data_IF_483167265307
#
_entry.id   IF_483167265307
#
_cell.length_a   1.000
_cell.length_b   1.000
_cell.length_c   1.000
_cell.angle_alpha   90.00
_cell.angle_beta   90.00
_cell.angle_gamma   90.00
#
_symmetry.space_group_name_H-M   'P 1'
#
loop_
_entity.id
_entity.type
_entity.pdbx_description
1 polymer ?
#
# COMPACT_ATOMS: atom_id res chain seq x y z
N UNK A 1 16.53 49.07 8.06
CA UNK A 1 15.52 49.05 9.00
C UNK A 1 14.02 47.88 8.52
N UNK A 2 14.08 46.93 9.11
CA UNK A 2 12.98 46.18 9.14
C UNK A 2 11.27 46.81 9.47
N UNK A 3 10.93 46.93 8.29
CA UNK A 3 9.52 47.43 8.50
C UNK A 3 8.78 46.65 9.88
N UNK A 4 8.26 47.37 10.88
CA UNK A 4 7.13 47.16 11.89
C UNK A 4 6.28 45.84 11.48
N UNK A 5 5.76 46.17 10.16
CA UNK A 5 4.83 45.51 9.13
C UNK A 5 5.20 43.61 9.12
N UNK A 6 6.56 43.77 8.77
CA UNK A 6 7.24 42.86 8.62
C UNK A 6 7.53 41.54 9.91
N UNK A 7 7.88 42.60 11.00
CA UNK A 7 8.32 42.06 12.04
C UNK A 7 6.92 41.26 12.63
N UNK A 8 5.69 42.16 12.48
CA UNK A 8 3.99 41.30 12.76
C UNK A 8 4.28 40.15 11.78
N UNK A 9 3.95 39.85 10.04
CA UNK A 9 3.93 39.58 9.62
C UNK A 9 4.68 38.28 9.65
N UNK A 10 6.14 38.50 10.03
CA UNK A 10 7.00 36.77 10.53
C UNK A 10 6.29 36.36 12.32
N UNK A 11 5.88 37.29 13.24
CA UNK A 11 5.34 36.94 14.35
C UNK A 11 4.13 36.05 13.79
N UNK A 12 3.25 36.39 13.25
CA UNK A 12 1.73 35.83 12.86
C UNK A 12 1.97 34.47 12.01
N UNK A 13 3.45 34.54 11.25
CA UNK A 13 3.62 33.41 10.38
C UNK A 13 4.15 31.97 11.34
N UNK A 14 5.04 33.15 11.99
CA UNK A 14 5.57 31.18 13.40
C UNK A 14 4.62 31.09 13.78
N UNK A 15 3.55 31.78 14.94
CA UNK A 15 2.30 31.17 15.29
C UNK A 15 1.44 30.45 14.60
N UNK A 16 1.35 30.49 13.20
CA UNK A 16 0.40 29.43 12.26
C UNK A 16 1.24 27.77 11.93
N UNK A 17 3.08 28.06 12.31
CA UNK A 17 3.69 27.20 12.45
C UNK A 17 3.53 25.44 13.44
N UNK A 18 1.86 24.89 12.97
CA UNK A 18 2.30 23.72 13.94
C UNK A 18 3.03 23.37 13.64
N UNK A 19 3.56 22.55 15.11
CA UNK A 19 4.57 21.36 14.77
C UNK A 19 3.95 19.99 14.36
N UNK A 20 4.91 19.56 13.69
CA UNK A 20 3.94 18.20 12.91
C UNK A 20 4.99 17.09 13.33
N UNK A 21 4.41 16.52 14.68
CA UNK A 21 4.54 15.28 15.36
C UNK A 21 4.67 14.11 14.24
N UNK A 22 5.64 13.62 14.34
CA UNK A 22 5.93 12.62 13.94
C UNK A 22 5.25 11.17 14.53
N UNK A 23 5.06 10.07 13.49
CA UNK A 23 3.96 8.77 13.76
C UNK A 23 4.38 8.50 15.22
N UNK A 24 3.17 8.51 16.39
CA UNK A 24 3.39 7.32 17.55
C UNK A 24 4.54 6.57 17.62
N UNK A 25 4.59 5.77 16.28
CA UNK A 25 5.31 4.64 16.08
C UNK A 25 7.00 5.15 15.84
N UNK A 26 7.08 5.93 15.11
CA UNK A 26 8.03 6.63 14.82
C UNK A 26 8.80 7.40 15.65
N UNK A 27 8.42 7.51 16.75
CA UNK A 27 8.76 8.53 17.80
C UNK A 27 9.28 7.02 18.87
N UNK A 28 9.34 6.20 18.49
CA UNK A 28 9.59 4.77 19.36
C UNK A 28 11.13 4.38 19.40
N UNK A 29 12.11 4.73 20.40
CA UNK A 29 13.62 4.92 19.80
C UNK A 29 13.83 3.18 20.12
N UNK A 30 12.95 2.11 20.21
CA UNK A 30 13.20 0.76 20.08
C UNK A 30 12.92 0.54 18.73
N UNK A 31 11.87 0.68 17.90
CA UNK A 31 11.93 0.71 16.33
C UNK A 31 13.11 1.82 15.61
N UNK A 32 13.05 3.23 15.86
CA UNK A 32 14.56 3.32 15.45
C UNK A 32 15.37 2.79 15.14
N UNK A 33 15.79 2.11 16.45
CA UNK A 33 17.34 1.31 16.33
C UNK A 33 17.06 -0.27 15.86
N UNK A 34 15.96 -0.76 15.87
CA UNK A 34 15.95 -1.59 14.75
C UNK A 34 16.11 -1.22 13.14
N UNK A 35 15.39 -0.52 12.98
CA UNK A 35 15.57 -0.27 11.86
C UNK A 35 16.94 0.79 11.33
N UNK A 36 17.40 1.00 11.85
CA UNK A 36 18.81 1.49 11.67
C UNK A 36 19.87 0.08 11.55
N UNK A 37 19.70 -0.37 12.72
CA UNK A 37 20.73 -2.19 13.13
C UNK A 37 20.45 -2.95 11.51
N UNK A 38 19.28 -3.04 11.33
CA UNK A 38 18.90 -3.44 9.70
C UNK A 38 19.39 -3.14 8.72
N UNK A 39 19.39 -1.72 8.24
CA UNK A 39 19.66 -0.96 7.51
C UNK A 39 21.41 -1.31 7.26
N UNK A 40 22.21 -1.95 8.27
CA UNK A 40 23.44 -1.99 8.28
C UNK A 40 23.75 -3.27 8.26
N UNK A 41 22.79 -4.59 8.67
CA UNK A 41 23.32 -5.66 9.31
C UNK A 41 22.39 -6.47 8.08
N UNK A 42 21.59 -5.89 7.18
CA UNK A 42 20.62 -6.50 6.26
C UNK A 42 19.49 -7.33 7.14
N UNK A 43 19.10 -7.47 8.79
CA UNK A 43 18.62 -8.51 9.08
C UNK A 43 17.81 -8.36 10.12
N UNK A 44 16.39 -8.85 10.37
CA UNK A 44 15.86 -8.59 11.55
C UNK A 44 15.71 -9.82 11.99
N UNK A 45 16.21 -9.92 13.36
CA UNK A 45 16.18 -11.37 14.02
C UNK A 45 16.85 -12.14 13.11
N UNK A 46 15.77 -13.48 13.03
CA UNK A 46 16.11 -14.51 12.09
C UNK A 46 16.36 -14.43 10.32
N UNK A 47 15.82 -13.09 10.20
CA UNK A 47 15.54 -13.04 8.84
C UNK A 47 15.94 -12.28 8.24
N UNK A 48 17.02 -12.08 7.28
CA UNK A 48 18.09 -11.76 6.83
C UNK A 48 17.85 -11.23 5.21
N UNK A 49 17.80 -10.25 4.53
CA UNK A 49 17.27 -9.75 3.00
C UNK A 49 18.82 -9.68 2.30
N UNK A 50 18.79 -10.26 1.44
CA UNK A 50 19.92 -10.17 0.95
C UNK A 50 20.18 -9.11 -0.46
N UNK A 51 19.11 -8.31 -0.38
CA UNK A 51 19.27 -7.09 -1.35
C UNK A 51 19.69 -6.13 -0.54
N UNK A 52 19.54 -5.71 1.13
CA UNK A 52 20.15 -5.23 1.62
C UNK A 52 21.21 -5.42 1.99
N UNK A 53 22.39 -6.30 1.49
CA UNK A 53 23.45 -6.69 1.87
C UNK A 53 24.34 -6.24 0.42
N UNK A 54 24.61 -5.04 0.64
CA UNK A 54 25.93 -4.41 -0.35
C UNK A 54 27.52 -4.44 0.19
N UNK A 55 27.74 -4.84 1.67
CA UNK A 55 28.65 -4.89 2.48
C UNK A 55 29.02 -5.66 3.12
N UNK A 56 29.02 -7.29 2.62
CA UNK A 56 29.28 -8.46 3.78
C UNK A 56 29.98 -9.18 2.07
N UNK A 57 31.57 -8.39 2.17
CA UNK A 57 33.09 -9.46 2.18
C UNK A 57 32.36 -10.76 1.94
N UNK A 58 32.53 -11.50 1.23
CA UNK A 58 33.31 -12.65 0.91
C UNK A 58 33.57 -13.91 1.60
N UNK A 59 32.34 -14.09 2.62
CA UNK A 59 32.06 -15.66 3.27
C UNK A 59 30.79 -16.16 2.59
N UNK A 60 30.12 -16.34 1.92
CA UNK A 60 28.89 -17.19 1.70
C UNK A 60 29.75 -19.13 0.90
N UNK A 61 30.20 -19.16 2.16
CA UNK A 61 30.46 -20.75 2.04
C UNK A 61 29.58 -21.52 2.98
N UNK A 62 28.31 -22.14 2.42
CA UNK A 62 27.48 -22.68 3.12
C UNK A 62 26.15 -21.94 3.42
N UNK A 63 25.66 -21.30 2.52
CA UNK A 63 24.48 -20.82 2.65
C UNK A 63 23.46 -22.05 1.77
N UNK A 64 22.26 -22.29 2.11
CA UNK A 64 21.40 -23.94 1.88
C UNK A 64 20.38 -22.87 0.93
N UNK A 65 20.53 -23.80 -0.29
CA UNK A 65 19.81 -23.63 -1.40
C UNK A 65 18.52 -23.10 -1.32
N UNK A 66 17.59 -23.07 -0.20
CA UNK A 66 16.40 -22.28 0.19
C UNK A 66 16.12 -20.72 0.46
N UNK A 67 17.28 -20.18 0.43
CA UNK A 67 17.68 -18.72 0.66
C UNK A 67 17.69 -17.85 -0.59
N UNK A 68 17.48 -18.93 -1.48
CA UNK A 68 17.22 -18.00 -3.09
C UNK A 68 15.89 -17.29 -2.97
N UNK A 69 15.93 -16.36 -3.07
CA UNK A 69 15.00 -15.20 -3.03
C UNK A 69 13.86 -15.58 -4.09
N UNK A 70 12.70 -15.96 -4.24
CA UNK A 70 11.83 -16.26 -5.18
C UNK A 70 11.60 -15.48 -6.24
N UNK A 71 11.69 -15.89 -7.34
CA UNK A 71 11.68 -14.90 -8.56
C UNK A 71 10.11 -14.01 -8.32
N UNK A 72 9.24 -13.99 -7.86
CA UNK A 72 8.39 -13.12 -7.70
C UNK A 72 8.72 -11.88 -6.24
N UNK A 73 9.94 -12.51 -5.58
CA UNK A 73 10.01 -11.07 -4.86
C UNK A 73 10.90 -10.13 -5.45
N UNK A 74 12.03 -10.47 -6.48
CA UNK A 74 12.70 -9.55 -7.61
C UNK A 74 11.88 -9.00 -8.28
N UNK A 75 10.31 -9.08 -9.14
CA UNK A 75 9.65 -8.62 -9.50
C UNK A 75 8.70 -7.34 -8.78
N UNK A 76 9.05 -7.69 -7.28
CA UNK A 76 8.34 -6.42 -6.39
C UNK A 76 9.01 -5.78 -6.26
N UNK A 77 10.22 -5.59 -6.81
CA UNK A 77 11.32 -4.27 -6.46
C UNK A 77 11.25 -3.66 -4.90
N UNK A 78 10.93 -4.61 -4.18
CA UNK A 78 11.06 -3.94 -2.76
C UNK A 78 12.35 -3.46 -2.69
N UNK A 79 12.38 -2.11 -1.88
CA UNK A 79 13.45 -1.22 -1.22
C UNK A 79 13.76 -1.80 0.16
N UNK A 80 15.27 -2.33 0.61
CA UNK A 80 15.63 -2.66 1.71
C UNK A 80 15.38 -1.86 3.05
N UNK A 81 15.18 -0.79 2.78
CA UNK A 81 14.16 0.92 3.48
C UNK A 81 13.10 0.56 4.11
N UNK A 82 12.25 -0.17 2.74
CA UNK A 82 10.91 -0.26 3.32
C UNK A 82 10.68 -2.21 3.77
N UNK A 83 11.81 -2.70 3.69
CA UNK A 83 11.24 -4.26 4.29
C UNK A 83 11.98 -3.97 5.98
N UNK A 84 12.90 -3.34 6.24
CA UNK A 84 13.52 -3.14 7.60
C UNK A 84 12.34 -2.20 8.20
N UNK A 85 12.15 -1.30 7.96
CA UNK A 85 10.87 -0.54 8.66
C UNK A 85 9.80 -1.00 8.78
N UNK A 86 9.13 -1.87 7.54
CA UNK A 86 7.97 -3.38 7.88
C UNK A 86 8.33 -4.12 9.13
N UNK A 87 9.22 -5.07 9.00
CA UNK A 87 9.69 -6.24 9.53
C UNK A 87 9.63 -5.12 11.21
N UNK A 88 10.52 -4.23 11.31
CA UNK A 88 11.03 -3.54 12.74
C UNK A 88 9.20 -3.12 13.64
N UNK A 89 8.81 -2.54 12.53
CA UNK A 89 7.08 -2.21 12.63
C UNK A 89 6.22 -3.62 13.23
N UNK A 90 6.69 -4.60 12.87
CA UNK A 90 6.03 -6.21 12.50
C UNK A 90 6.05 -6.61 13.88
N UNK A 91 7.49 -6.68 14.19
CA UNK A 91 8.06 -7.01 15.36
C UNK A 91 7.47 -5.97 16.63
N UNK A 92 7.65 -5.03 16.70
CA UNK A 92 7.50 -4.08 17.56
C UNK A 92 6.18 -4.10 17.92
N UNK A 93 5.28 -4.67 16.97
CA UNK A 93 3.48 -4.61 17.04
C UNK A 93 3.16 -6.20 17.93
N UNK A 94 4.06 -6.67 17.34
CA UNK A 94 4.14 -8.57 18.39
C UNK A 94 4.01 -8.08 19.98
N UNK A 95 5.05 -7.38 20.11
CA UNK A 95 5.83 -7.05 21.52
C UNK A 95 4.64 -6.00 21.75
N UNK A 96 3.94 -5.04 21.79
CA UNK A 96 2.69 -3.92 22.03
C UNK A 96 1.43 -5.13 22.60
N UNK A 97 1.36 -5.99 21.29
CA UNK A 97 0.28 -7.00 21.48
C UNK A 97 0.03 -7.73 22.70
N UNK A 98 1.47 -8.07 23.20
CA UNK A 98 1.59 -8.96 24.18
C UNK A 98 1.60 -8.74 25.28
N UNK A 99 2.10 -7.31 25.74
CA UNK A 99 1.67 -6.32 26.82
C UNK A 99 0.26 -6.07 26.87
N UNK A 100 -0.53 -6.33 26.03
CA UNK A 100 -1.95 -5.71 25.80
C UNK A 100 -2.18 -3.86 25.29
N UNK A 101 -0.93 -3.67 24.60
CA UNK A 101 -0.83 -2.13 23.81
C UNK A 101 -1.73 -2.42 22.58
N UNK A 102 -2.33 -1.26 22.67
CA UNK A 102 -3.04 -1.18 21.51
C UNK A 102 -2.39 -0.79 20.23
N UNK A 103 -2.54 -0.97 19.20
CA UNK A 103 -1.49 -0.54 17.88
C UNK A 103 -1.22 0.73 17.30
N UNK A 104 -0.47 0.90 17.05
CA UNK A 104 0.18 2.56 16.89
C UNK A 104 0.36 2.30 15.35
N UNK A 105 0.21 3.92 14.83
CA UNK A 105 0.64 4.46 13.15
C UNK A 105 2.18 4.38 12.99
N UNK A 106 2.72 4.10 12.26
CA UNK A 106 4.21 4.23 11.72
C UNK A 106 4.69 4.98 10.31
N UNK A 107 5.48 5.72 10.04
CA UNK A 107 5.19 6.58 8.73
C UNK A 107 4.30 6.76 8.25
N UNK A 108 2.77 7.02 9.01
CA UNK A 108 1.64 6.70 8.18
C UNK A 108 0.48 5.91 7.60
N UNK A 109 1.25 4.73 7.97
CA UNK A 109 1.08 3.61 7.98
C UNK A 109 0.45 2.65 8.75
N UNK A 110 -0.81 1.82 8.69
CA UNK A 110 -1.21 0.54 10.24
C UNK A 110 -0.19 -0.96 9.98
N UNK A 111 0.24 -0.96 10.99
CA UNK A 111 0.95 -2.43 10.74
C UNK A 111 -0.18 -4.08 10.47
N UNK A 112 -0.32 -4.03 9.23
CA UNK A 112 -1.17 -4.96 8.65
C UNK A 112 0.12 -5.62 8.21
N UNK A 113 -0.32 -7.14 8.38
CA UNK A 113 0.48 -8.16 7.92
C UNK A 113 0.70 -8.63 6.51
N UNK A 114 1.06 -8.35 5.81
CA UNK A 114 1.65 -8.81 4.59
C UNK A 114 1.20 -10.27 4.30
N UNK A 115 0.40 -10.53 3.37
CA UNK A 115 -0.15 -11.78 2.77
C UNK A 115 0.38 -11.89 1.31
N UNK A 116 0.92 -12.99 0.75
CA UNK A 116 1.73 -13.35 -0.11
C UNK A 116 2.52 -11.85 -0.91
N UNK A 117 2.77 -11.54 0.01
CA UNK A 117 3.32 -9.92 0.18
C UNK A 117 2.71 -8.93 -0.71
N UNK A 118 1.10 -8.82 -0.93
CA UNK A 118 0.23 -7.84 -1.01
C UNK A 118 0.02 -7.11 0.52
N UNK A 119 0.17 -5.52 0.30
CA UNK A 119 0.14 -5.04 1.90
C UNK A 119 -1.33 -5.19 2.57
N UNK A 120 -2.34 -5.17 1.07
CA UNK A 120 -3.64 -4.93 1.47
C UNK A 120 -4.88 -6.38 0.85
N UNK A 121 -4.71 -7.12 1.25
CA UNK A 121 -5.40 -8.13 0.64
C UNK A 121 -6.92 -8.46 0.53
N UNK A 122 -7.40 -7.32 1.45
CA UNK A 122 -9.12 -7.29 2.02
C UNK A 122 -9.60 -6.19 0.66
N UNK A 123 -8.59 -5.28 0.40
CA UNK A 123 -8.68 -4.42 -0.50
C UNK A 123 -8.97 -4.84 -1.92
N UNK A 124 -7.47 -5.38 -2.17
CA UNK A 124 -7.46 -6.23 -3.26
C UNK A 124 -9.04 -7.24 -3.36
N UNK A 125 -9.00 -7.74 -2.45
CA UNK A 125 -10.20 -8.92 -3.06
C UNK A 125 -11.79 -8.12 -2.87
N UNK A 126 -12.01 -7.57 -2.15
CA UNK A 126 -12.90 -6.47 -2.44
C UNK A 126 -13.16 -5.45 -3.77
N UNK A 127 -12.06 -5.38 -4.22
CA UNK A 127 -11.69 -4.69 -6.14
C UNK A 127 -11.78 -6.26 -6.98
N UNK A 128 -11.47 -7.06 -6.68
CA UNK A 128 -12.11 -8.10 -7.72
C UNK A 128 -13.42 -8.14 -7.60
N UNK A 129 -13.81 -8.57 -6.36
CA UNK A 129 -15.93 -9.13 -6.24
C UNK A 129 -16.26 -7.51 -6.83
N UNK A 130 -16.04 -6.37 -6.56
CA UNK A 130 -16.65 -5.32 -7.64
C UNK A 130 -16.30 -5.26 -8.79
N UNK A 131 -15.30 -5.30 -9.66
CA UNK A 131 -15.29 -5.86 -11.33
C UNK A 131 -15.88 -6.83 -11.52
N UNK A 132 -15.85 -8.01 -10.75
CA UNK A 132 -16.51 -9.27 -10.88
C UNK A 132 -18.19 -8.03 -10.99
N UNK A 133 -18.71 -7.79 -10.27
CA UNK A 133 -20.03 -7.50 -10.42
C UNK A 133 -20.62 -6.61 -11.13
N UNK A 134 -19.51 -5.50 -11.42
CA UNK A 134 -19.88 -4.52 -12.66
C UNK A 134 -19.96 -5.52 -14.18
N UNK A 135 -19.06 -6.69 -14.08
CA UNK A 135 -18.59 -7.01 -15.96
C UNK A 135 -20.05 -8.22 -15.53
N UNK A 136 -20.69 -8.77 -14.24
CA UNK A 136 -21.67 -9.45 -15.01
C UNK A 136 -22.91 -8.41 -14.59
N UNK A 137 -22.81 -7.51 -14.43
CA UNK A 137 -23.83 -6.39 -14.62
C UNK A 137 -24.13 -5.73 -16.12
N UNK A 138 -23.00 -5.53 -16.35
CA UNK A 138 -22.93 -5.79 -18.31
C UNK A 138 -23.38 -6.56 -18.70
N UNK A 139 -22.78 -7.51 -18.53
CA UNK A 139 -23.46 -9.44 -19.47
C UNK A 139 -25.07 -9.50 -19.15
N UNK A 140 -25.54 -8.75 -18.32
CA UNK A 140 -26.88 -9.66 -18.12
C UNK A 140 -27.92 -8.19 -18.90
N UNK A 141 -27.31 -6.60 -18.75
CA UNK A 141 -27.59 -5.73 -19.83
C UNK A 141 -27.56 -5.97 -21.38
N UNK A 142 -26.54 -6.81 -21.17
CA UNK A 142 -26.13 -6.99 -22.87
C UNK A 142 -26.92 -7.79 -23.57
N UNK A 143 -26.87 -8.94 -22.44
CA UNK A 143 -28.06 -10.22 -23.12
C UNK A 143 -29.55 -9.54 -23.22
N UNK A 144 -29.80 -8.74 -22.09
CA UNK A 144 -31.26 -8.03 -21.95
C UNK A 144 -31.35 -7.76 -23.40
N UNK A 145 -31.16 -6.34 -23.90
CA UNK A 145 -30.84 -5.87 -24.80
C UNK A 145 -30.68 -6.61 -25.90
N UNK A 146 -30.00 -7.77 -26.70
CA UNK A 146 -29.83 -8.41 -27.81
C UNK A 146 -30.54 -9.36 -27.87
N UNK A 147 -31.24 -10.40 -26.81
CA UNK A 147 -31.91 -11.55 -27.01
C UNK A 147 -32.84 -11.32 -26.38
N UNK A 148 -33.73 -10.65 -25.40
CA UNK A 148 -35.00 -10.42 -24.76
C UNK A 148 -35.61 -9.78 -25.22
N UNK A 149 -35.23 -8.39 -25.51
CA UNK A 149 -35.97 -7.16 -25.91
C UNK A 149 -36.35 -6.98 -27.36
N UNK A 150 -37.80 -7.00 -27.64
CA UNK A 150 -38.63 -7.15 -29.12
C UNK A 150 -38.12 -5.78 -29.37
N UNK A 151 -37.34 -6.16 -31.03
CA UNK A 151 -37.12 -4.66 -31.76
C UNK A 151 -38.06 -3.85 -32.08
N UNK A 152 -38.25 -2.73 -32.19
CA UNK A 152 -38.97 -1.70 -32.17
C UNK A 152 -38.44 -1.50 -33.57
N UNK A 153 -39.94 -1.80 -34.02
CA UNK A 153 -39.78 -2.02 -35.98
C UNK A 153 -39.32 -0.04 -36.80
N UNK A 154 -39.83 0.66 -35.73
CA UNK A 154 -39.64 2.34 -36.06
C UNK A 154 -38.76 3.02 -35.27
N UNK A 155 -37.88 2.26 -34.58
CA UNK A 155 -36.89 2.92 -33.56
C UNK A 155 -35.08 1.94 -33.82
N UNK A 156 -34.41 2.71 -34.41
CA UNK A 156 -32.89 2.54 -34.06
C UNK A 156 -32.48 2.59 -32.25
N UNK A 157 -32.39 1.32 -32.13
CA UNK A 157 -31.81 0.99 -30.85
C UNK A 157 -32.75 2.02 -29.71
N UNK A 158 -32.39 1.29 -28.53
CA UNK A 158 -32.78 1.91 -27.27
C UNK A 158 -31.57 3.00 -26.83
N UNK A 159 -32.49 4.16 -26.87
CA UNK A 159 -31.84 5.40 -26.55
C UNK A 159 -30.49 5.70 -25.36
N UNK A 160 -30.84 4.97 -24.17
CA UNK A 160 -29.98 4.69 -23.19
C UNK A 160 -28.71 3.66 -22.91
N UNK A 161 -29.22 2.88 -24.53
CA UNK A 161 -28.06 1.74 -24.24
C UNK A 161 -26.83 2.26 -24.13
N UNK A 162 -26.56 2.92 -24.89
CA UNK A 162 -24.89 3.74 -25.13
C UNK A 162 -24.13 3.87 -24.16
N UNK A 163 -25.46 4.84 -23.33
CA UNK A 163 -24.53 5.44 -21.75
C UNK A 163 -24.61 4.08 -20.72
N UNK A 164 -25.47 3.28 -20.79
CA UNK A 164 -25.00 2.28 -20.03
C UNK A 164 -24.10 1.32 -20.35
N UNK A 165 -23.47 1.00 -21.64
CA UNK A 165 -22.32 0.82 -21.85
C UNK A 165 -21.10 1.03 -21.42
N UNK A 166 -20.65 2.85 -21.71
CA UNK A 166 -20.17 3.50 -21.20
C UNK A 166 -19.91 3.81 -19.67
N UNK A 167 -21.29 3.66 -19.40
CA UNK A 167 -21.09 3.79 -17.12
C UNK A 167 -19.89 2.05 -17.06
N UNK A 168 -21.00 0.81 -17.77
CA UNK A 168 -20.08 0.22 -17.23
C UNK A 168 -18.66 0.22 -17.97
N UNK A 169 -18.09 0.54 -18.62
CA UNK A 169 -16.95 0.27 -19.16
C UNK A 169 -16.07 1.29 -18.55
N UNK A 170 -16.54 2.57 -17.82
CA UNK A 170 -16.11 3.30 -16.89
C UNK A 170 -15.61 2.88 -15.60
N UNK A 171 -16.45 2.07 -15.43
CA UNK A 171 -16.81 1.30 -13.68
C UNK A 171 -15.79 0.31 -13.95
N UNK A 172 -15.25 -0.41 -14.86
CA UNK A 172 -14.48 -1.24 -15.24
C UNK A 172 -13.19 -0.83 -15.22
N UNK A 173 -13.10 0.12 -16.07
CA UNK A 173 -11.52 0.58 -16.18
C UNK A 173 -10.91 1.39 -14.86
N UNK A 174 -12.10 2.13 -14.17
CA UNK A 174 -11.49 2.51 -12.62
C UNK A 174 -10.35 1.28 -11.67
N UNK A 175 -10.56 0.27 -12.05
CA UNK A 175 -8.95 -0.28 -12.26
C UNK A 175 -7.98 -0.22 -11.67
N UNK A 176 -8.20 -0.03 -13.36
CA UNK A 176 -6.60 0.53 -14.04
C UNK A 176 -6.27 1.90 -13.37
N UNK A 177 -6.51 2.38 -12.67
CA UNK A 177 -6.06 4.07 -12.15
C UNK A 177 -5.78 3.52 -10.87
#
# INVERSE_FOLDING_TARGET
>A
MMDRWCILLFMVLSCTIKVSHGSAGDADPIYRSCVKECMMSGCVGERCFLHCNSSSDGSLGNEPWYMQEPFYLRWKQWDCQGDCRYYCMVERERVRRAHGNGPVKYHGKWPFKRIFGLQEAASVALSILNLAMHFHGWLSFSILVYYKLPLKQNSTYYEYTTLWHIYAFLSLNSWFW
#
